data_IF_927753932311
#
_entry.id   IF_927753932311
#
_cell.length_a   1.000
_cell.length_b   1.000
_cell.length_c   1.000
_cell.angle_alpha   90.00
_cell.angle_beta   90.00
_cell.angle_gamma   90.00
#
_symmetry.space_group_name_H-M   'P 1'
#
loop_
_entity.id
_entity.type
_entity.pdbx_description
1 polymer ?
#
# COMPACT_ATOMS: atom_id res chain seq x y z
N UNK A 1 -69.72 0.14 2.28
CA UNK A 1 -69.74 1.47 3.74
C UNK A 1 -68.18 0.72 4.24
N UNK A 2 -66.91 0.54 2.91
CA UNK A 2 -65.24 0.57 3.31
C UNK A 2 -65.52 2.01 2.81
N UNK A 3 -64.28 2.59 3.19
CA UNK A 3 -63.29 4.11 2.86
C UNK A 3 -62.95 4.73 3.34
N UNK A 4 -63.10 4.77 4.81
CA UNK A 4 -62.63 5.92 5.88
C UNK A 4 -61.31 5.24 5.99
N UNK A 5 -61.25 3.92 6.86
CA UNK A 5 -60.21 3.08 7.20
C UNK A 5 -59.26 2.79 6.32
N UNK A 6 -59.84 2.54 5.09
CA UNK A 6 -58.61 2.03 4.04
C UNK A 6 -57.63 3.05 3.67
N UNK A 7 -58.25 4.66 3.57
CA UNK A 7 -57.67 6.03 3.22
C UNK A 7 -56.65 6.26 5.05
N UNK A 8 -56.87 5.85 5.74
CA UNK A 8 -55.73 5.64 6.62
C UNK A 8 -54.36 5.03 6.56
N UNK A 9 -54.77 3.72 6.79
CA UNK A 9 -53.75 2.93 6.87
C UNK A 9 -53.00 2.99 5.13
N UNK A 10 -53.27 3.33 4.38
CA UNK A 10 -52.43 4.05 2.86
C UNK A 10 -51.55 4.85 3.38
N UNK A 11 -51.91 6.10 4.21
CA UNK A 11 -51.19 7.52 4.70
C UNK A 11 -50.03 7.11 5.41
N UNK A 12 -50.77 6.03 6.51
CA UNK A 12 -49.28 5.67 7.57
C UNK A 12 -48.04 5.23 6.63
N UNK A 13 -48.37 4.07 5.53
CA UNK A 13 -47.48 3.37 5.15
C UNK A 13 -46.95 4.55 4.17
N UNK A 14 -47.61 5.35 3.34
CA UNK A 14 -46.60 6.37 2.95
C UNK A 14 -45.59 7.26 3.46
N UNK A 15 -46.25 7.71 4.75
CA UNK A 15 -45.32 8.63 5.25
C UNK A 15 -44.04 7.32 5.93
N UNK A 16 -44.50 6.07 6.25
CA UNK A 16 -43.18 5.02 6.93
C UNK A 16 -42.51 5.12 5.72
N UNK A 17 -42.26 5.12 4.60
CA UNK A 17 -41.97 5.06 3.21
C UNK A 17 -40.88 6.11 3.51
N UNK A 18 -41.44 7.19 2.99
CA UNK A 18 -40.95 8.43 3.17
C UNK A 18 -40.00 8.62 4.16
N UNK A 19 -40.19 8.22 5.31
CA UNK A 19 -39.06 8.50 6.48
C UNK A 19 -38.02 7.35 6.30
N UNK A 20 -38.11 6.14 5.65
CA UNK A 20 -36.85 5.15 5.73
C UNK A 20 -36.27 5.46 4.32
N UNK A 21 -36.42 6.31 2.64
CA UNK A 21 -36.31 7.05 2.30
C UNK A 21 -35.15 8.26 2.35
N UNK A 22 -36.06 8.79 2.99
CA UNK A 22 -34.95 9.91 3.81
C UNK A 22 -33.77 9.58 4.55
N UNK A 23 -34.14 8.43 5.43
CA UNK A 23 -32.53 8.00 6.18
C UNK A 23 -31.76 7.43 5.33
N UNK A 24 -31.99 6.60 4.14
CA UNK A 24 -31.55 6.01 3.44
C UNK A 24 -30.31 7.04 2.80
N UNK A 25 -31.08 8.24 2.10
CA UNK A 25 -30.59 9.30 1.57
C UNK A 25 -29.58 9.80 2.33
N UNK A 26 -29.63 10.15 3.66
CA UNK A 26 -29.11 10.65 4.33
C UNK A 26 -27.79 9.87 4.90
N UNK A 27 -28.53 8.68 4.58
CA UNK A 27 -26.87 7.65 5.03
C UNK A 27 -25.90 7.48 3.96
N UNK A 28 -26.88 7.61 2.58
CA UNK A 28 -25.47 7.47 1.54
C UNK A 28 -25.20 8.74 0.87
N UNK A 29 -25.75 9.87 1.95
CA UNK A 29 -24.73 11.13 1.63
C UNK A 29 -23.39 11.09 2.54
N UNK A 30 -23.62 10.69 3.76
CA UNK A 30 -22.73 10.82 4.79
C UNK A 30 -21.84 9.58 3.99
N UNK A 31 -21.98 8.32 3.64
CA UNK A 31 -21.05 7.33 3.02
C UNK A 31 -20.14 7.83 1.55
N UNK A 32 -21.03 8.84 1.15
CA UNK A 32 -20.61 9.26 -0.26
C UNK A 32 -19.36 10.24 0.15
N UNK A 33 -19.75 11.14 0.78
CA UNK A 33 -18.66 12.49 1.42
C UNK A 33 -17.90 11.66 1.88
N UNK A 34 -17.63 10.59 3.09
CA UNK A 34 -16.54 9.52 3.24
C UNK A 34 -15.48 9.40 2.29
N UNK A 35 -16.26 8.70 1.39
CA UNK A 35 -15.52 8.07 -0.18
C UNK A 35 -14.92 9.02 -0.90
N UNK A 36 -15.20 10.37 -0.72
CA UNK A 36 -14.79 11.74 -1.26
C UNK A 36 -13.25 11.97 -0.78
N UNK A 37 -13.57 12.24 0.48
CA UNK A 37 -12.83 12.55 1.21
C UNK A 37 -11.57 11.78 1.79
N UNK A 38 -11.88 9.98 1.91
CA UNK A 38 -10.73 9.11 1.60
C UNK A 38 -10.13 9.14 0.41
N UNK A 39 -10.84 9.14 -0.97
CA UNK A 39 -10.34 9.27 -2.16
C UNK A 39 -9.56 10.46 -2.56
N UNK A 40 -9.64 11.84 -1.80
CA UNK A 40 -8.95 13.12 -1.65
C UNK A 40 -7.83 13.05 -1.12
N UNK A 41 -7.50 12.56 0.61
CA UNK A 41 -6.67 11.73 0.83
C UNK A 41 -5.88 10.79 -0.15
N UNK A 42 -6.33 9.65 -0.21
CA UNK A 42 -5.65 8.99 -1.05
C UNK A 42 -4.71 9.32 -2.41
N UNK A 43 -5.28 10.52 -2.66
CA UNK A 43 -4.75 11.36 -3.95
C UNK A 43 -3.54 12.09 -3.88
N UNK A 44 -3.53 12.48 -2.65
CA UNK A 44 -2.49 13.09 -2.28
C UNK A 44 -1.28 11.95 -1.40
N UNK A 45 -1.74 10.71 -0.94
CA UNK A 45 -0.84 9.76 -0.39
C UNK A 45 0.31 9.46 -1.09
N UNK A 46 1.53 9.95 -0.97
CA UNK A 46 3.03 9.47 -1.71
C UNK A 46 2.94 7.68 -1.31
N UNK A 47 2.29 7.22 -0.73
CA UNK A 47 2.48 5.81 -0.41
C UNK A 47 1.75 5.54 -1.79
N UNK A 48 0.15 5.72 -2.02
CA UNK A 48 -0.25 5.53 -3.56
C UNK A 48 0.69 5.76 -4.69
N UNK A 49 1.63 7.18 -4.98
CA UNK A 49 2.43 6.71 -5.69
C UNK A 49 3.28 6.29 -6.20
N UNK A 50 3.93 5.93 -4.52
CA UNK A 50 5.39 5.06 -4.38
C UNK A 50 4.53 3.62 -4.86
N UNK A 51 3.46 2.75 -4.92
CA UNK A 51 3.25 1.77 -5.07
C UNK A 51 2.85 1.45 -6.34
N UNK A 52 2.30 2.91 -7.21
CA UNK A 52 2.17 3.11 -8.62
C UNK A 52 3.69 2.71 -9.04
N UNK A 53 4.70 3.59 -8.91
CA UNK A 53 5.88 3.68 -9.30
C UNK A 53 6.90 1.93 -9.52
N UNK A 54 6.54 1.37 -8.12
CA UNK A 54 7.10 -0.25 -7.88
C UNK A 54 6.21 -1.25 -9.03
N UNK A 55 4.90 -0.95 -8.73
CA UNK A 55 4.35 -2.03 -9.97
C UNK A 55 4.32 -1.96 -11.49
N UNK A 56 4.28 -0.25 -11.79
CA UNK A 56 5.11 -0.10 -13.23
C UNK A 56 6.19 -0.43 -13.37
N UNK A 57 7.48 -0.62 -12.46
CA UNK A 57 9.13 -1.12 -12.71
C UNK A 57 8.97 -2.61 -13.33
N UNK A 58 7.58 -3.63 -12.68
CA UNK A 58 7.44 -5.09 -13.02
C UNK A 58 7.15 -5.26 -14.38
N UNK A 59 6.00 -3.82 -14.77
CA UNK A 59 5.11 -4.23 -16.10
C UNK A 59 5.73 -3.94 -17.27
N UNK A 60 6.90 -3.13 -17.13
CA UNK A 60 7.59 -2.94 -18.28
C UNK A 60 8.88 -3.48 -18.34
N UNK A 61 9.07 -4.82 -18.96
CA UNK A 61 9.90 -5.72 -18.77
C UNK A 61 11.43 -5.27 -19.66
N UNK A 62 12.55 -5.35 -19.66
CA UNK A 62 13.88 -4.46 -20.58
C UNK A 62 13.76 -5.20 -21.81
N UNK A 63 13.00 -5.87 -22.51
CA UNK A 63 12.81 -6.21 -23.39
C UNK A 63 10.82 -6.08 -24.09
N UNK A 64 10.70 -5.33 -23.56
CA UNK A 64 8.99 -4.32 -23.49
C UNK A 64 8.78 -3.36 -24.57
N UNK A 65 9.11 -4.09 -25.65
CA UNK A 65 8.90 -2.57 -27.09
C UNK A 65 7.40 -3.02 -27.27
N UNK A 66 6.64 -4.07 -27.52
CA UNK A 66 5.46 -3.78 -27.56
C UNK A 66 4.35 -3.57 -26.62
N UNK A 67 4.91 -2.82 -25.92
CA UNK A 67 4.11 -2.82 -24.80
C UNK A 67 3.24 -1.30 -24.53
N UNK A 68 2.86 -0.84 -25.72
CA UNK A 68 1.84 -0.22 -25.61
C UNK A 68 0.09 -0.60 -25.80
N UNK A 69 -0.06 -1.96 -25.06
CA UNK A 69 -1.11 -2.65 -24.54
C UNK A 69 -1.14 -2.61 -23.20
N UNK A 70 0.29 -2.25 -22.58
CA UNK A 70 0.16 -2.77 -20.98
C UNK A 70 0.08 -0.52 -19.90
N UNK A 71 0.24 -0.02 -21.62
CA UNK A 71 -0.27 1.21 -21.11
C UNK A 71 -1.85 1.47 -20.49
N UNK A 72 -2.53 0.81 -20.55
CA UNK A 72 -3.66 0.61 -20.00
C UNK A 72 -3.71 -0.20 -18.56
N UNK A 73 -2.67 -0.57 -18.16
CA UNK A 73 -2.94 -1.46 -16.45
C UNK A 73 -3.63 -0.35 -15.56
N UNK A 74 -4.75 -0.28 -15.65
CA UNK A 74 -5.21 0.61 -14.47
C UNK A 74 -4.61 1.06 -13.14
N UNK A 75 -3.99 1.98 -12.88
CA UNK A 75 -3.35 2.49 -12.01
C UNK A 75 -3.48 2.72 -10.94
N UNK A 76 -3.50 2.95 -9.80
CA UNK A 76 -4.05 2.73 -8.16
C UNK A 76 -4.38 4.22 -8.46
N UNK A 77 -3.96 4.88 -8.90
CA UNK A 77 -4.04 6.57 -9.33
C UNK A 77 -5.06 6.52 -9.74
N UNK A 78 -5.20 5.98 -10.85
CA UNK A 78 -6.31 5.81 -11.43
C UNK A 78 -7.74 5.27 -11.19
N UNK A 79 -7.72 4.09 -9.92
CA UNK A 79 -8.79 3.89 -9.25
C UNK A 79 -8.98 5.01 -8.97
N UNK A 80 -8.42 5.34 -8.15
CA UNK A 80 -8.36 6.29 -6.99
C UNK A 80 -9.34 7.46 -7.77
N UNK A 81 -9.08 8.05 -8.81
CA UNK A 81 -10.07 9.32 -9.59
C UNK A 81 -10.98 8.90 -9.50
N UNK A 82 -11.30 7.15 -10.20
CA UNK A 82 -12.67 6.76 -10.71
C UNK A 82 -13.47 6.76 -9.10
N UNK A 83 -13.33 6.62 -8.10
CA UNK A 83 -13.57 6.11 -7.01
C UNK A 83 -14.15 7.81 -6.45
N UNK A 84 -12.92 8.56 -6.84
CA UNK A 84 -13.89 10.09 -6.34
C UNK A 84 -14.55 11.01 -7.14
N UNK A 85 -14.48 10.51 -8.27
CA UNK A 85 -16.06 10.29 -9.12
C UNK A 85 -17.16 10.09 -9.04
N UNK A 86 -16.88 8.73 -8.75
CA UNK A 86 -18.35 8.04 -8.13
C UNK A 86 -19.09 8.56 -6.75
N UNK A 87 -17.90 8.97 -5.92
CA UNK A 87 -18.41 9.45 -4.68
C UNK A 87 -18.83 10.75 -4.73
N UNK A 88 -18.67 11.43 -5.53
CA UNK A 88 -19.02 12.80 -5.87
C UNK A 88 -20.48 12.71 -6.35
N UNK A 89 -20.75 11.17 -7.31
CA UNK A 89 -21.98 11.19 -8.37
C UNK A 89 -22.78 10.45 -6.83
N UNK A 90 -22.77 9.71 -5.91
CA UNK A 90 -23.32 9.62 -5.13
C UNK A 90 -23.95 10.70 -4.02
N UNK A 91 -22.60 11.44 -4.24
CA UNK A 91 -23.30 12.46 -2.87
C UNK A 91 -24.77 13.58 -3.52
N UNK A 92 -24.61 13.59 -5.26
CA UNK A 92 -25.40 14.73 -5.86
C UNK A 92 -26.66 13.35 -5.81
N UNK A 93 -26.51 12.46 -6.11
CA UNK A 93 -27.64 11.38 -6.26
C UNK A 93 -28.51 11.41 -4.94
N UNK A 94 -27.81 11.54 -3.84
CA UNK A 94 -28.74 11.63 -2.22
C UNK A 94 -28.89 13.30 -1.88
N UNK A 95 -28.47 14.10 -2.86
CA UNK A 95 -28.91 15.37 -3.07
C UNK A 95 -29.78 15.60 -3.47
N UNK A 96 -30.41 14.68 -4.71
CA UNK A 96 -31.18 14.65 -5.75
C UNK A 96 -32.55 13.42 -4.86
N UNK A 97 -31.97 12.65 -3.82
CA UNK A 97 -32.82 12.06 -3.02
C UNK A 97 -34.03 12.75 -1.71
N UNK A 98 -33.05 13.68 -1.10
CA UNK A 98 -33.44 14.66 -0.19
C UNK A 98 -34.38 15.21 -1.14
N UNK A 99 -34.24 15.92 -2.04
CA UNK A 99 -35.12 17.06 -2.64
C UNK A 99 -36.50 16.57 -3.05
N UNK A 100 -36.00 15.07 -3.73
CA UNK A 100 -37.18 14.04 -4.59
C UNK A 100 -38.21 14.03 -3.16
N UNK A 101 -37.84 13.85 -1.71
CA UNK A 101 -38.60 13.55 -0.56
C UNK A 101 -39.20 14.54 0.06
N UNK A 102 -38.91 15.74 -0.28
CA UNK A 102 -39.52 16.99 0.16
C UNK A 102 -40.61 17.71 -1.38
N UNK A 103 -40.59 17.45 -2.56
CA UNK A 103 -41.23 17.72 -3.63
C UNK A 103 -41.95 16.94 -3.93
N UNK A 104 -42.66 16.91 -4.53
CA UNK A 104 -44.07 15.71 -5.39
C UNK A 104 -43.87 15.66 -7.06
N UNK A 105 -42.56 15.58 -7.24
CA UNK A 105 -42.07 15.71 -8.44
C UNK A 105 -42.01 13.60 -8.46
N UNK A 106 -43.36 13.34 -9.14
CA UNK A 106 -42.76 11.82 -9.83
C UNK A 106 -41.57 11.33 -10.76
N UNK A 107 -41.38 12.23 -11.50
CA UNK A 107 -39.89 12.63 -12.35
C UNK A 107 -38.44 12.11 -11.56
N UNK A 108 -38.66 12.97 -10.81
CA UNK A 108 -37.35 13.08 -9.43
C UNK A 108 -37.37 11.85 -8.72
N UNK A 109 -38.22 11.29 -8.44
CA UNK A 109 -38.58 9.91 -7.64
C UNK A 109 -37.96 9.14 -8.56
N UNK A 110 -38.25 8.48 -9.59
CA UNK A 110 -37.76 7.85 -10.55
C UNK A 110 -36.39 7.69 -11.44
N UNK A 111 -35.75 9.15 -11.04
CA UNK A 111 -34.33 9.95 -11.91
C UNK A 111 -33.74 9.42 -10.11
N UNK A 112 -34.08 9.28 -9.48
CA UNK A 112 -33.31 9.28 -8.04
C UNK A 112 -33.32 7.12 -7.83
N UNK A 113 -34.12 6.90 -7.95
CA UNK A 113 -34.21 5.21 -8.31
C UNK A 113 -33.37 4.84 -9.49
N UNK A 114 -33.97 4.85 -10.27
CA UNK A 114 -32.33 4.20 -11.71
C UNK A 114 -30.80 4.69 -11.25
N UNK A 115 -30.86 5.75 -10.70
CA UNK A 115 -29.63 6.57 -10.59
C UNK A 115 -28.94 5.39 -9.39
N UNK A 116 -29.30 5.47 -8.56
CA UNK A 116 -29.06 5.07 -7.28
C UNK A 116 -28.75 3.37 -7.27
N UNK A 117 -30.01 2.66 -7.96
CA UNK A 117 -29.19 1.26 -8.49
C UNK A 117 -27.98 1.44 -9.67
N UNK A 118 -28.28 2.04 -9.85
CA UNK A 118 -26.99 2.32 -11.40
C UNK A 118 -25.65 2.60 -10.68
N UNK A 119 -25.55 3.36 -9.86
CA UNK A 119 -24.47 3.61 -8.49
C UNK A 119 -23.77 2.41 -7.50
N UNK A 120 -25.10 1.74 -7.09
CA UNK A 120 -25.11 1.04 -6.30
C UNK A 120 -24.00 -0.48 -7.30
N UNK A 121 -24.71 -0.69 -8.76
CA UNK A 121 -23.78 -1.85 -9.23
C UNK A 121 -22.59 -1.44 -9.44
N UNK A 122 -22.37 -0.26 -10.01
CA UNK A 122 -20.76 0.67 -10.10
C UNK A 122 -19.80 0.61 -8.91
N UNK A 123 -20.24 0.52 -7.88
CA UNK A 123 -19.70 0.91 -6.48
C UNK A 123 -19.41 -0.14 -6.10
N UNK A 124 -20.43 -1.40 -6.00
CA UNK A 124 -19.90 -3.06 -6.09
C UNK A 124 -18.65 -3.79 -6.69
N UNK A 125 -19.31 -3.13 -8.05
CA UNK A 125 -17.96 -3.83 -9.12
C UNK A 125 -16.33 -2.83 -9.01
N UNK A 126 -16.45 -1.47 -8.34
CA UNK A 126 -15.24 -1.16 -7.92
C UNK A 126 -14.84 -1.79 -6.87
N UNK A 127 -15.79 -2.20 -6.12
CA UNK A 127 -15.40 -3.36 -4.90
C UNK A 127 -14.19 -4.40 -5.25
N UNK A 128 -15.26 -4.83 -5.74
CA UNK A 128 -14.39 -6.11 -6.04
C UNK A 128 -13.18 -6.11 -6.92
N UNK A 129 -13.32 -4.86 -8.24
CA UNK A 129 -11.98 -4.90 -8.73
C UNK A 129 -10.67 -4.10 -7.41
N UNK A 130 -10.88 -3.69 -6.65
CA UNK A 130 -9.91 -3.09 -5.06
C UNK A 130 -9.57 -4.47 -4.46
N UNK A 131 -10.82 -5.22 -4.24
CA UNK A 131 -10.63 -6.21 -3.54
C UNK A 131 -9.69 -7.09 -4.71
N UNK A 132 -9.77 -7.66 -5.95
CA UNK A 132 -8.91 -8.44 -6.45
C UNK A 132 -7.61 -7.67 -6.52
N UNK A 133 -7.47 -6.66 -6.71
CA UNK A 133 -6.06 -5.56 -6.84
C UNK A 133 -5.15 -5.67 -5.43
N UNK A 134 -5.80 -5.71 -4.40
CA UNK A 134 -5.05 -5.71 -3.39
C UNK A 134 -4.35 -7.11 -2.83
N UNK A 135 -5.16 -8.14 -3.30
CA UNK A 135 -4.75 -9.75 -3.45
C UNK A 135 -3.52 -10.03 -4.27
N UNK A 136 -3.52 -8.79 -5.68
CA UNK A 136 -2.03 -9.55 -6.65
C UNK A 136 -1.04 -8.26 -6.36
N UNK A 137 -1.50 -6.80 -6.62
CA UNK A 137 -0.72 -6.54 -6.20
C UNK A 137 0.30 -6.42 -4.93
N UNK A 138 -0.39 -6.81 -3.08
CA UNK A 138 0.23 -6.68 -2.17
C UNK A 138 1.49 -7.71 -2.45
N UNK A 139 1.07 -8.82 -2.82
CA UNK A 139 2.58 -9.89 -2.80
C UNK A 139 3.47 -9.35 -4.11
N UNK A 140 3.23 -8.95 -5.43
CA UNK A 140 3.79 -8.03 -6.04
C UNK A 140 5.01 -7.16 -5.58
N UNK A 141 4.15 -5.84 -5.03
CA UNK A 141 5.18 -4.92 -4.62
C UNK A 141 5.99 -6.03 -3.28
N UNK A 142 5.58 -6.95 -2.20
CA UNK A 142 6.12 -7.44 -1.38
C UNK A 142 7.74 -8.39 -2.37
N UNK A 143 7.79 -8.89 -2.94
CA UNK A 143 8.75 -9.59 -3.79
C UNK A 143 9.44 -8.58 -4.31
N UNK A 144 9.05 -7.95 -5.09
CA UNK A 144 9.82 -6.56 -5.69
C UNK A 144 10.96 -5.86 -4.80
N UNK A 145 10.02 -5.28 -3.95
CA UNK A 145 11.22 -4.18 -2.40
C UNK A 145 12.16 -5.44 -2.30
N UNK A 146 11.23 -6.66 -1.81
CA UNK A 146 12.71 -7.83 -1.08
C UNK A 146 13.98 -7.66 -2.21
N UNK A 147 13.50 -7.87 -3.30
CA UNK A 147 14.71 -7.31 -4.36
C UNK A 147 15.40 -5.94 -4.35
N UNK A 148 14.51 -5.18 -4.56
CA UNK A 148 14.78 -4.15 -4.85
C UNK A 148 15.99 -3.46 -3.36
N UNK A 149 15.84 -4.20 -2.24
CA UNK A 149 16.14 -3.94 -0.86
C UNK A 149 17.09 -5.00 -0.49
N UNK A 150 17.49 -6.05 -1.62
CA UNK A 150 18.47 -7.00 -1.49
C UNK A 150 20.38 -6.03 -1.02
N UNK A 151 21.13 -6.32 -0.27
CA UNK A 151 22.26 -5.06 -0.16
C UNK A 151 23.04 -5.23 -1.64
N UNK A 152 23.19 -6.24 -2.29
CA UNK A 152 24.35 -6.11 -3.71
C UNK A 152 23.32 -5.40 -4.61
N UNK A 153 22.00 -5.47 -4.99
CA UNK A 153 21.09 -4.87 -5.73
C UNK A 153 20.84 -3.30 -5.20
N UNK A 154 20.67 -3.09 -3.70
CA UNK A 154 20.95 -1.84 -3.50
C UNK A 154 21.65 -1.13 -3.64
N UNK A 155 22.79 -1.42 -3.21
CA UNK A 155 24.55 -1.17 -3.86
C UNK A 155 24.81 -0.77 -5.07
N UNK A 156 24.63 -2.13 -5.80
CA UNK A 156 24.45 -1.65 -7.88
C UNK A 156 23.65 -0.91 -7.99
N UNK A 157 22.20 -0.62 -7.88
CA UNK A 157 21.39 0.49 -8.27
C UNK A 157 21.59 1.64 -7.53
N UNK A 158 22.12 2.08 -6.39
CA UNK A 158 22.39 3.50 -5.77
C UNK A 158 23.83 3.87 -6.85
N UNK A 159 24.44 2.77 -6.61
CA UNK A 159 25.92 3.35 -7.82
C UNK A 159 25.86 3.69 -9.22
N UNK A 160 24.62 2.92 -9.61
CA UNK A 160 24.48 3.41 -11.08
C UNK A 160 23.37 4.24 -11.47
N UNK A 161 22.65 5.13 -10.23
CA UNK A 161 22.10 6.26 -10.14
C UNK A 161 22.95 7.05 -10.16
N UNK A 162 24.39 7.02 -9.62
CA UNK A 162 25.35 7.98 -8.78
C UNK A 162 24.49 8.73 -7.74
N UNK A 163 24.09 7.67 -6.86
CA UNK A 163 23.30 8.22 -5.36
C UNK A 163 24.24 9.09 -4.19
N UNK A 164 24.31 9.99 -3.72
CA UNK A 164 25.42 9.99 -2.41
C UNK A 164 25.63 9.03 -1.59
N UNK A 165 24.40 8.65 -1.16
CA UNK A 165 24.45 7.29 0.05
C UNK A 165 25.21 6.35 -0.69
N UNK A 166 25.03 6.06 -2.13
CA UNK A 166 25.92 4.82 -2.35
C UNK A 166 27.37 4.84 -2.41
N UNK A 167 28.00 5.94 -2.20
CA UNK A 167 29.53 6.07 -2.21
C UNK A 167 30.03 5.61 -1.00
N UNK A 168 29.65 5.14 0.04
CA UNK A 168 29.46 4.73 1.48
C UNK A 168 30.10 2.68 1.33
N UNK A 169 29.50 2.37 0.14
CA UNK A 169 29.46 0.66 -0.18
C UNK A 169 30.79 1.27 -1.03
N UNK A 170 31.22 2.19 -1.45
CA UNK A 170 32.61 2.18 -2.76
C UNK A 170 33.34 1.42 -2.30
N UNK A 171 33.80 0.01 -2.19
CA UNK A 171 35.32 -0.50 -2.56
C UNK A 171 34.74 -1.86 -2.13
N UNK A 172 33.41 -2.70 -2.46
CA UNK A 172 33.36 -4.30 -2.24
C UNK A 172 32.77 -4.82 -3.54
N UNK A 173 33.41 -5.40 -4.70
CA UNK A 173 32.50 -6.76 -5.68
C UNK A 173 31.87 -5.51 -6.35
N UNK A 174 31.19 -4.47 -6.49
CA UNK A 174 29.44 -4.06 -7.09
C UNK A 174 29.83 -4.58 -8.43
N UNK A 175 29.01 -5.24 -8.87
CA UNK A 175 29.33 -5.99 -10.29
C UNK A 175 28.63 -4.88 -10.96
N UNK A 176 29.13 -4.98 -12.83
CA UNK A 176 28.81 -3.77 -13.38
C UNK A 176 27.20 -3.71 -13.68
N UNK A 177 26.31 -2.99 -13.76
CA UNK A 177 24.91 -2.76 -14.22
C UNK A 177 24.42 -2.94 -15.61
N UNK A 178 23.89 -4.31 -15.51
CA UNK A 178 23.58 -5.20 -16.68
C UNK A 178 22.29 -4.54 -17.37
N UNK A 179 22.22 -4.97 -18.79
CA UNK A 179 20.98 -3.95 -19.48
C UNK A 179 19.25 -4.50 -18.41
N UNK A 180 19.06 -4.87 -17.68
CA UNK A 180 17.94 -5.15 -16.90
C UNK A 180 18.36 -4.07 -16.06
N UNK A 181 19.44 -3.66 -15.03
CA UNK A 181 19.74 -3.07 -14.19
C UNK A 181 19.86 -1.22 -14.65
N UNK A 182 19.96 -1.18 -15.86
CA UNK A 182 20.28 0.07 -16.38
C UNK A 182 18.89 0.52 -16.81
N UNK A 183 17.77 -0.48 -17.26
CA UNK A 183 16.74 -0.24 -17.99
C UNK A 183 16.06 0.40 -16.41
N UNK A 184 16.13 -0.16 -15.39
CA UNK A 184 15.55 0.19 -13.78
C UNK A 184 16.11 1.32 -13.49
N UNK A 185 17.60 1.29 -13.69
CA UNK A 185 17.71 2.95 -13.58
C UNK A 185 17.63 3.95 -14.41
N UNK A 186 17.25 3.72 -15.49
CA UNK A 186 16.40 4.69 -16.76
C UNK A 186 15.20 5.16 -15.83
N UNK A 187 14.23 4.13 -15.26
CA UNK A 187 12.96 4.34 -14.85
C UNK A 187 13.39 5.26 -13.06
N UNK A 188 14.49 5.06 -12.86
CA UNK A 188 14.65 5.82 -11.64
C UNK A 188 15.30 6.98 -11.93
N UNK A 189 15.60 7.63 -12.70
CA UNK A 189 16.92 8.67 -12.74
C UNK A 189 16.81 9.93 -12.14
N UNK A 190 15.47 10.16 -11.80
CA UNK A 190 14.76 11.47 -11.34
C UNK A 190 14.91 11.89 -9.88
N UNK A 191 14.13 10.38 -9.52
CA UNK A 191 13.59 9.91 -8.27
C UNK A 191 13.98 8.95 -7.47
N UNK A 192 15.10 7.86 -7.42
CA UNK A 192 15.69 6.20 -7.13
C UNK A 192 16.28 6.79 -5.75
N UNK A 193 17.18 7.92 -5.93
CA UNK A 193 17.85 8.25 -4.80
C UNK A 193 17.39 8.72 -3.49
N UNK A 194 16.18 9.10 -4.11
CA UNK A 194 15.06 9.41 -2.35
C UNK A 194 14.06 8.05 -2.02
N UNK A 195 13.94 7.93 -3.40
CA UNK A 195 12.75 6.47 -3.35
C UNK A 195 13.55 5.05 -2.62
N UNK A 196 14.59 4.72 -3.13
CA UNK A 196 15.21 3.90 -2.70
C UNK A 196 15.74 3.92 -1.06
N UNK A 197 16.02 4.98 -0.55
CA UNK A 197 15.93 4.51 1.18
C UNK A 197 14.77 4.87 1.95
N UNK A 198 13.79 5.04 1.09
CA UNK A 198 12.45 4.97 1.40
C UNK A 198 11.56 3.58 1.94
N UNK A 199 12.44 2.78 0.70
CA UNK A 199 11.18 1.78 0.62
C UNK A 199 12.33 0.71 1.73
N UNK A 200 14.05 1.04 1.89
CA UNK A 200 14.92 -0.11 2.05
C UNK A 200 15.07 0.54 3.68
N UNK A 201 15.14 1.46 3.88
CA UNK A 201 15.70 1.92 5.44
C UNK A 201 14.55 2.12 6.27
N UNK A 202 13.40 2.76 6.24
CA UNK A 202 12.22 2.62 6.45
C UNK A 202 11.24 1.05 7.20
N UNK A 203 12.25 0.63 7.87
CA UNK A 203 11.83 -0.44 8.73
C UNK A 203 11.58 -0.48 9.95
N UNK A 204 10.41 -0.51 10.75
CA UNK A 204 10.25 -0.47 12.36
C UNK A 204 10.60 -1.57 12.58
N UNK A 205 11.52 -2.12 12.94
CA UNK A 205 11.81 -3.48 14.00
C UNK A 205 10.60 -3.45 14.94
N UNK A 206 9.73 -4.44 15.10
CA UNK A 206 8.99 -4.94 16.42
C UNK A 206 9.70 -5.96 17.08
N UNK A 207 10.27 -5.39 18.70
CA UNK A 207 10.83 -6.51 19.59
C UNK A 207 9.82 -7.76 19.63
N UNK A 208 10.11 -9.12 19.06
CA UNK A 208 9.67 -10.29 19.87
C UNK A 208 9.30 -10.88 20.82
N UNK A 209 8.50 -10.93 21.77
CA UNK A 209 8.06 -10.85 23.01
C UNK A 209 9.62 -12.40 23.43
N UNK A 210 10.29 -11.64 24.78
CA UNK A 210 11.20 -12.24 25.04
C UNK A 210 11.16 -13.06 26.00
N UNK A 211 10.31 -13.76 26.39
CA UNK A 211 9.89 -14.98 26.91
C UNK A 211 10.80 -16.39 27.30
N UNK A 212 11.82 -16.25 26.49
CA UNK A 212 13.23 -16.88 26.73
C UNK A 212 14.34 -16.17 26.46
N UNK A 213 14.44 -14.71 26.04
CA UNK A 213 15.07 -14.50 25.99
C UNK A 213 16.38 -13.55 27.14
N UNK A 214 15.97 -13.97 28.13
CA UNK A 214 16.57 -13.25 29.22
C UNK A 214 17.89 -13.47 29.93
N UNK A 215 17.60 -15.11 29.20
CA UNK A 215 19.13 -15.54 29.32
C UNK A 215 20.56 -15.59 28.65
N UNK A 216 19.82 -14.89 27.63
CA UNK A 216 20.92 -14.54 25.78
C UNK A 216 21.00 -13.39 26.34
N UNK A 217 20.53 -12.53 26.93
CA UNK A 217 20.83 -10.68 27.16
C UNK A 217 22.00 -10.97 28.58
N UNK A 218 21.92 -11.62 28.96
CA UNK A 218 23.00 -11.73 30.16
C UNK A 218 24.33 -11.61 30.02
N UNK A 219 25.03 -12.22 29.18
CA UNK A 219 26.50 -11.74 28.83
C UNK A 219 27.42 -11.23 27.70
N UNK A 220 26.02 -10.80 26.49
CA UNK A 220 25.74 -10.06 25.75
C UNK A 220 25.71 -8.69 25.41
N UNK A 221 25.14 -8.25 27.22
CA UNK A 221 24.83 -6.81 26.82
C UNK A 221 25.99 -5.44 27.71
N UNK A 222 27.17 -6.09 28.15
CA UNK A 222 28.18 -5.68 28.73
C UNK A 222 29.32 -5.15 28.07
N UNK A 223 29.30 -4.97 26.55
CA UNK A 223 30.47 -4.76 25.61
C UNK A 223 30.20 -3.48 24.48
N UNK A 224 29.06 -3.41 23.65
CA UNK A 224 28.88 -2.71 22.94
C UNK A 224 27.06 -1.95 22.71
N UNK A 225 27.28 -0.95 23.01
CA UNK A 225 25.37 -0.07 22.54
C UNK A 225 25.48 0.56 21.59
N UNK A 226 25.29 -0.07 20.23
CA UNK A 226 24.82 -0.66 18.80
C UNK A 226 24.06 -1.26 18.79
N UNK A 227 22.58 -1.20 18.51
CA UNK A 227 21.23 -1.77 18.63
C UNK A 227 21.30 -3.42 17.48
N UNK A 228 21.47 -4.30 18.66
CA UNK A 228 21.61 -5.51 18.20
C UNK A 228 20.32 -6.25 17.85
N UNK A 229 19.46 -6.67 16.50
CA UNK A 229 18.29 -7.51 16.47
C UNK A 229 18.60 -8.95 16.95
N UNK A 230 17.55 -9.80 17.30
CA UNK A 230 17.51 -10.92 17.61
C UNK A 230 16.62 -11.50 16.61
N UNK A 231 16.75 -12.63 15.84
CA UNK A 231 16.20 -13.68 14.91
C UNK A 231 16.46 -14.93 15.21
N UNK A 232 14.49 -15.85 15.67
CA UNK A 232 15.17 -17.12 15.73
C UNK A 232 15.00 -17.68 14.33
N UNK A 233 16.61 -18.27 14.16
CA UNK A 233 16.79 -19.00 12.47
C UNK A 233 17.34 -20.45 12.52
N UNK A 234 16.67 -21.08 11.73
CA UNK A 234 16.89 -22.68 11.95
C UNK A 234 18.49 -23.14 11.73
N UNK A 235 19.36 -22.47 10.84
CA UNK A 235 20.85 -22.66 11.17
C UNK A 235 21.47 -21.56 10.13
N UNK A 236 23.20 -21.22 10.38
CA UNK A 236 23.68 -20.09 9.83
C UNK A 236 23.43 -19.96 8.70
N UNK A 237 23.40 -20.62 8.06
CA UNK A 237 22.82 -20.40 6.52
C UNK A 237 21.63 -19.64 6.01
N UNK A 238 21.00 -19.79 7.58
CA UNK A 238 19.32 -19.43 7.20
C UNK A 238 19.57 -17.57 7.44
N UNK A 239 20.37 -17.86 8.98
CA UNK A 239 20.98 -16.59 9.60
C UNK A 239 21.57 -15.76 8.57
N UNK A 240 22.51 -16.13 8.09
CA UNK A 240 23.22 -15.28 6.68
C UNK A 240 21.97 -15.04 5.89
N UNK A 241 21.71 -15.51 5.21
CA UNK A 241 20.54 -14.84 4.23
C UNK A 241 19.44 -13.89 5.13
N UNK A 242 18.99 -13.90 6.31
CA UNK A 242 18.52 -13.19 6.99
C UNK A 242 19.16 -12.11 7.30
N UNK A 243 20.37 -11.82 7.60
CA UNK A 243 21.21 -10.79 7.16
C UNK A 243 21.97 -9.85 6.09
N UNK A 244 21.89 -10.88 4.67
CA UNK A 244 22.06 -10.28 3.59
C UNK A 244 20.97 -9.39 2.86
N UNK A 245 19.39 -10.13 3.64
CA UNK A 245 18.45 -9.82 2.96
C UNK A 245 17.99 -8.36 3.91
N UNK A 246 19.06 -7.92 5.09
CA UNK A 246 18.56 -6.68 5.92
C UNK A 246 19.91 -6.00 5.43
N UNK A 247 19.72 -4.74 4.91
CA UNK A 247 20.50 -3.60 4.35
C UNK A 247 21.32 -2.77 5.76
N UNK A 248 20.67 -3.27 6.98
CA UNK A 248 21.32 -2.76 7.87
C UNK A 248 22.23 -3.84 8.58
N UNK A 249 22.01 -5.05 8.25
CA UNK A 249 22.88 -6.03 8.79
C UNK A 249 24.35 -5.46 8.74
N UNK A 250 25.37 -5.51 9.50
CA UNK A 250 26.54 -5.50 8.60
C UNK A 250 27.54 -6.58 9.22
N UNK A 251 27.19 -7.13 9.99
CA UNK A 251 27.56 -8.79 10.56
C UNK A 251 25.98 -9.41 11.12
N UNK A 252 26.65 -10.62 11.48
CA UNK A 252 25.86 -11.98 11.93
C UNK A 252 26.51 -12.48 13.05
N UNK A 253 26.27 -13.48 14.25
CA UNK A 253 26.70 -14.26 15.18
C UNK A 253 25.68 -15.11 15.13
N UNK A 254 25.85 -16.39 14.99
CA UNK A 254 24.51 -17.61 14.63
C UNK A 254 25.01 -18.88 16.03
N UNK A 255 24.67 -18.58 16.70
CA UNK A 255 24.53 -19.79 18.06
C UNK A 255 24.33 -20.68 17.62
N UNK A 256 24.91 -21.94 17.51
CA UNK A 256 24.25 -23.65 16.89
C UNK A 256 23.42 -24.25 18.02
N UNK A 257 23.91 -23.71 18.92
CA UNK A 257 23.03 -24.98 20.29
C UNK A 257 21.96 -23.90 20.54
N UNK A 258 21.91 -22.56 20.09
CA UNK A 258 20.59 -22.22 20.82
C UNK A 258 19.27 -21.87 19.70
N UNK A 259 20.28 -21.75 18.18
CA UNK A 259 19.36 -21.74 16.91
C UNK A 259 19.22 -20.01 17.01
N UNK A 260 19.86 -19.38 17.36
CA UNK A 260 20.09 -17.80 17.57
C UNK A 260 20.69 -17.29 16.83
N UNK A 261 19.95 -16.59 16.19
CA UNK A 261 20.89 -15.22 14.86
C UNK A 261 20.60 -14.02 15.84
N UNK A 262 21.63 -13.31 15.54
CA UNK A 262 22.23 -12.04 16.24
C UNK A 262 22.61 -11.38 14.78
N UNK A 263 21.77 -10.16 15.38
CA UNK A 263 22.02 -9.25 13.67
C UNK A 263 22.69 -8.16 14.56
N UNK A 264 23.74 -7.73 13.68
CA UNK A 264 24.62 -6.32 13.94
C UNK A 264 23.97 -5.78 13.15
N UNK A 265 23.13 -4.17 13.61
CA UNK A 265 22.95 -3.19 13.09
C UNK A 265 23.89 -2.17 13.14
N UNK A 266 24.62 -1.54 11.67
CA UNK A 266 25.56 -0.63 12.17
C UNK A 266 25.97 0.38 10.52
N UNK A 267 25.98 1.77 10.86
CA UNK A 267 26.59 2.76 9.47
C UNK A 267 27.12 1.99 8.53
N UNK A 268 27.06 1.90 7.90
CA UNK A 268 28.52 1.29 6.73
C UNK A 268 29.64 3.01 7.04
N UNK A 269 30.46 2.90 8.22
CA UNK A 269 31.03 4.44 8.40
C UNK A 269 31.61 4.52 9.60
N UNK A 270 31.34 4.01 10.49
CA UNK A 270 31.87 4.01 12.24
C UNK A 270 33.48 3.31 11.78
N UNK A 271 34.74 3.95 11.91
CA UNK A 271 35.77 3.39 11.95
C UNK A 271 35.65 3.25 13.82
N UNK A 272 34.90 3.07 14.90
CA UNK A 272 35.54 2.64 16.17
C UNK A 272 35.17 1.68 16.34
N UNK A 273 34.66 0.33 15.71
CA UNK A 273 34.56 -0.62 16.14
C UNK A 273 35.26 -1.86 15.21
N UNK A 274 36.92 -1.51 15.05
CA UNK A 274 37.85 -2.28 14.47
C UNK A 274 38.98 -2.43 15.56
#
# INVERSE_FOLDING_TARGET
MMKADDHYEQDEERQSERRLARVWACASLVVGSLLVLASMIGSQSEAILLMDRVVRLDTAGPYGGDLDGASRVLTTLSLVHVLLFVGFAVVVTSLLGLTATQGRHKCLAASYAISSASLAAVTLILALQVLQRIQVVTPMVGRQVEHLCNATTYIQMGSALECHWASHYAGEGVQPCGVACNWKVSMLQQKGCHLMPQLCEAFDYQALPAANCSQLLGEASQTLPSQRLFVASAGEANCRRACDKDIQCRDFAHEEASKLCLHFSGTAGDPEAA
#
